data_IF_436602257561
#
_entry.id   IF_436602257561
#
_cell.length_a   1.000
_cell.length_b   1.000
_cell.length_c   1.000
_cell.angle_alpha   90.00
_cell.angle_beta   90.00
_cell.angle_gamma   90.00
#
_symmetry.space_group_name_H-M   'P 1'
#
loop_
_entity.id
_entity.type
_entity.pdbx_description
1 polymer ?
#
# COMPACT_ATOMS: atom_id res chain seq x y z
N UNK A 1 31.74 39.08 -54.40
CA UNK A 1 31.12 37.68 -53.66
C UNK A 1 30.84 37.62 -51.96
N UNK A 2 29.13 37.70 -52.13
CA UNK A 2 28.71 37.58 -50.68
C UNK A 2 28.21 36.45 -50.17
N UNK A 3 28.67 36.33 -49.39
CA UNK A 3 28.86 35.00 -48.26
C UNK A 3 27.71 35.17 -47.34
N UNK A 4 26.15 34.53 -47.96
CA UNK A 4 25.24 34.35 -47.09
C UNK A 4 25.71 33.07 -45.73
N UNK A 5 25.88 33.83 -44.45
CA UNK A 5 26.28 32.90 -43.58
C UNK A 5 24.17 31.79 -43.29
N UNK A 6 23.99 31.04 -43.48
CA UNK A 6 22.52 30.34 -42.42
C UNK A 6 22.85 30.05 -41.54
N UNK A 7 22.35 30.73 -40.48
CA UNK A 7 22.05 30.54 -38.85
C UNK A 7 21.13 29.47 -38.60
N UNK A 8 21.54 28.37 -38.07
CA UNK A 8 20.32 27.18 -37.95
C UNK A 8 20.52 27.72 -36.38
N UNK A 9 18.39 28.38 -35.94
CA UNK A 9 18.13 28.01 -34.90
C UNK A 9 17.39 26.77 -34.76
N UNK A 10 18.19 25.86 -33.77
CA UNK A 10 17.96 24.61 -33.35
C UNK A 10 16.81 25.12 -32.25
N UNK A 11 15.77 24.85 -32.41
CA UNK A 11 14.28 24.80 -31.38
C UNK A 11 14.12 23.80 -30.61
N UNK A 12 15.25 23.89 -29.21
CA UNK A 12 14.94 23.14 -27.93
C UNK A 12 13.44 23.04 -27.65
N UNK A 13 13.13 21.86 -28.54
CA UNK A 13 11.42 21.73 -27.19
C UNK A 13 11.81 20.99 -25.97
N UNK A 14 12.18 21.74 -25.20
CA UNK A 14 11.70 21.07 -23.76
C UNK A 14 10.43 20.03 -23.81
N UNK A 15 10.36 19.19 -24.41
CA UNK A 15 9.61 18.24 -24.01
C UNK A 15 9.33 18.01 -22.21
N UNK A 16 7.96 18.42 -21.49
CA UNK A 16 8.08 18.30 -20.07
C UNK A 16 7.91 17.10 -20.35
N UNK A 17 8.48 16.17 -19.60
CA UNK A 17 7.80 15.08 -19.50
C UNK A 17 6.68 14.71 -18.36
N UNK A 18 5.11 15.23 -19.40
CA UNK A 18 4.21 14.73 -17.62
C UNK A 18 4.68 13.51 -17.21
N UNK A 19 4.79 13.79 -15.73
CA UNK A 19 4.93 12.60 -14.61
C UNK A 19 3.94 11.75 -15.00
N UNK A 20 4.53 10.77 -15.63
CA UNK A 20 3.38 9.53 -16.24
C UNK A 20 3.35 8.80 -14.10
N UNK A 21 2.45 8.62 -13.42
CA UNK A 21 2.24 8.36 -12.25
C UNK A 21 2.32 6.97 -12.93
N UNK A 22 3.40 5.96 -12.98
CA UNK A 22 3.42 5.02 -12.84
C UNK A 22 2.46 3.81 -12.12
N UNK A 23 1.49 3.69 -12.83
CA UNK A 23 0.33 2.24 -11.72
C UNK A 23 1.60 1.33 -11.45
N UNK A 24 1.47 1.12 -10.13
CA UNK A 24 2.01 0.17 -9.59
C UNK A 24 1.30 -0.83 -9.30
N UNK A 25 2.11 -2.24 -9.61
CA UNK A 25 1.46 -3.11 -9.38
C UNK A 25 1.43 -3.45 -7.65
N UNK A 26 0.68 -4.59 -7.27
CA UNK A 26 0.45 -4.38 -5.75
C UNK A 26 1.31 -4.57 -4.79
N UNK A 27 3.16 -5.38 -5.54
CA UNK A 27 4.09 -4.90 -4.35
C UNK A 27 4.61 -3.94 -4.62
N UNK A 28 4.95 -3.19 -5.58
CA UNK A 28 5.10 -1.99 -5.68
C UNK A 28 4.20 -0.47 -4.37
N UNK A 29 3.05 -1.40 -4.29
CA UNK A 29 2.57 -0.55 -3.34
C UNK A 29 2.58 -0.65 -2.57
N UNK A 30 2.75 -2.10 -1.65
CA UNK A 30 3.00 -2.42 -0.12
C UNK A 30 4.26 -1.71 -0.22
N UNK A 31 4.97 -1.58 -0.69
CA UNK A 31 6.45 -1.12 -0.55
C UNK A 31 6.50 0.83 -0.32
N UNK A 32 6.22 1.15 -1.15
CA UNK A 32 5.90 2.51 -1.14
C UNK A 32 4.73 2.91 0.42
N UNK A 33 3.63 2.10 0.86
CA UNK A 33 2.71 1.96 1.98
C UNK A 33 3.89 2.04 3.12
N UNK A 34 4.41 0.95 2.96
CA UNK A 34 5.72 0.53 4.03
C UNK A 34 6.52 2.11 4.07
N UNK A 35 7.02 2.70 3.33
CA UNK A 35 7.93 3.62 3.67
C UNK A 35 7.30 4.81 3.81
N UNK A 36 5.84 5.08 3.71
CA UNK A 36 5.48 6.23 3.94
C UNK A 36 4.63 6.43 5.62
N UNK A 37 4.51 4.90 5.71
CA UNK A 37 3.78 4.65 7.46
C UNK A 37 4.83 4.78 8.09
N UNK A 38 5.92 4.63 7.93
CA UNK A 38 6.80 5.06 8.55
C UNK A 38 7.73 6.34 9.97
N UNK A 39 7.16 7.23 8.52
CA UNK A 39 7.01 9.08 9.15
C UNK A 39 5.21 9.41 9.25
N UNK A 40 4.64 8.60 8.69
CA UNK A 40 2.58 9.30 9.23
C UNK A 40 2.23 9.71 10.59
N UNK A 41 1.87 10.92 10.20
CA UNK A 41 1.35 11.34 11.89
C UNK A 41 0.20 11.74 11.06
N UNK A 42 -0.74 12.48 12.30
CA UNK A 42 -1.56 13.45 11.95
C UNK A 42 -1.65 14.54 10.90
N UNK A 43 -0.63 15.23 11.25
CA UNK A 43 0.32 16.74 10.65
C UNK A 43 0.54 16.18 9.27
N UNK A 44 0.75 14.96 8.78
CA UNK A 44 1.45 14.51 6.99
C UNK A 44 0.49 13.86 6.59
N UNK A 45 -0.65 13.77 6.93
CA UNK A 45 -1.89 12.56 6.32
C UNK A 45 -1.98 12.89 4.93
N UNK A 46 -2.25 14.20 4.57
CA UNK A 46 -2.59 15.01 2.82
C UNK A 46 -0.86 14.38 2.24
N UNK A 47 -0.21 14.66 2.80
CA UNK A 47 1.51 14.04 2.08
C UNK A 47 1.10 12.60 1.27
N UNK A 48 0.25 11.56 1.74
CA UNK A 48 -0.12 10.11 1.18
C UNK A 48 -0.61 10.33 -0.47
N UNK A 49 -0.26 9.05 -1.16
CA UNK A 49 -0.86 9.38 -2.22
C UNK A 49 -2.29 9.13 -2.32
N UNK A 50 -2.97 8.80 -1.38
CA UNK A 50 -4.43 8.64 -1.25
C UNK A 50 -4.80 9.34 -0.35
N UNK A 51 -5.93 9.96 -0.48
CA UNK A 51 -6.87 10.56 0.16
C UNK A 51 -7.79 9.92 1.12
N UNK A 52 -7.32 10.46 2.54
CA UNK A 52 -7.70 9.13 3.15
C UNK A 52 -9.02 10.39 4.21
N UNK A 53 -10.30 10.06 4.14
CA UNK A 53 -11.50 10.64 4.96
C UNK A 53 -11.61 10.37 6.18
N UNK A 54 -11.49 11.25 7.36
CA UNK A 54 -11.68 10.96 8.45
C UNK A 54 -13.21 10.43 8.75
N UNK A 55 -12.75 9.20 9.53
CA UNK A 55 -14.53 8.71 9.74
C UNK A 55 -14.95 8.48 11.57
N UNK A 56 -13.90 8.17 12.24
CA UNK A 56 -14.06 8.48 14.17
C UNK A 56 -12.95 8.32 14.62
N UNK A 57 -12.98 8.46 15.70
CA UNK A 57 -12.19 8.81 17.03
C UNK A 57 -12.08 7.70 18.02
N UNK A 58 -11.14 7.02 18.98
CA UNK A 58 -11.17 7.53 20.78
C UNK A 58 -10.35 7.91 21.16
N UNK A 59 -10.26 8.06 22.19
CA UNK A 59 -9.15 8.49 23.41
C UNK A 59 -7.25 8.65 22.43
N UNK A 60 -7.35 7.47 21.96
CA UNK A 60 -5.69 7.03 21.34
C UNK A 60 -5.55 7.52 20.02
N UNK A 61 -6.79 6.93 19.02
CA UNK A 61 -6.44 7.10 17.84
C UNK A 61 -7.88 7.32 16.93
N UNK A 62 -7.07 8.03 15.66
CA UNK A 62 -7.88 8.67 14.77
C UNK A 62 -8.33 7.52 13.71
N UNK A 63 -9.06 7.68 12.77
CA UNK A 63 -9.56 6.51 11.94
C UNK A 63 -10.10 7.02 10.96
N UNK A 64 -9.52 6.32 9.77
CA UNK A 64 -9.34 6.87 8.27
C UNK A 64 -10.11 5.73 7.23
N UNK A 65 -11.17 6.35 6.45
CA UNK A 65 -10.89 5.42 5.20
C UNK A 65 -10.66 6.18 3.32
N UNK A 66 -9.91 5.34 3.04
CA UNK A 66 -9.66 5.91 1.39
C UNK A 66 -11.03 4.96 0.27
N UNK A 67 -10.87 6.02 -0.38
CA UNK A 67 -11.78 5.01 -1.63
C UNK A 67 -11.02 3.86 -2.36
N UNK A 68 -11.91 3.23 -3.10
CA UNK A 68 -11.09 2.01 -3.71
C UNK A 68 -10.96 2.45 -4.78
N UNK A 69 -9.28 1.80 -5.60
CA UNK A 69 -8.91 1.91 -6.46
C UNK A 69 -8.29 1.21 -7.45
N UNK A 70 -7.94 1.29 -8.23
CA UNK A 70 -7.53 0.20 -9.68
C UNK A 70 -5.79 0.30 -9.52
N UNK A 71 -5.27 -1.04 -9.43
CA UNK A 71 -3.86 -0.81 -9.65
C UNK A 71 -3.56 -1.57 -11.20
N UNK A 72 -2.15 -1.64 -11.56
CA UNK A 72 -1.54 -2.40 -12.57
C UNK A 72 -2.21 -3.59 -13.08
N UNK A 73 -2.61 -4.14 -14.18
CA UNK A 73 -3.21 -5.31 -14.19
C UNK A 73 -4.47 -6.00 -13.75
N UNK A 74 -5.14 -4.84 -13.56
CA UNK A 74 -6.89 -5.31 -13.30
C UNK A 74 -7.25 -5.39 -11.76
N UNK A 75 -5.53 -5.38 -10.47
CA UNK A 75 -6.38 -5.24 -9.37
C UNK A 75 -6.79 -4.77 -9.03
N UNK A 76 -8.17 -4.64 -8.26
CA UNK A 76 -8.71 -3.62 -6.92
C UNK A 76 -8.29 -3.62 -6.04
N UNK A 77 -8.04 -2.51 -4.99
CA UNK A 77 -7.80 -1.92 -3.84
C UNK A 77 -9.08 -1.43 -3.23
N UNK A 78 -9.36 -2.17 -2.15
CA UNK A 78 -10.77 -2.09 -1.43
C UNK A 78 -10.87 -2.00 0.18
N UNK A 79 -11.52 -1.47 0.38
CA UNK A 79 -11.80 -1.77 1.87
C UNK A 79 -9.79 -1.14 3.02
N UNK A 80 -9.96 0.03 2.25
CA UNK A 80 -8.88 0.98 2.75
C UNK A 80 -8.74 1.70 3.84
N UNK A 81 -8.87 1.15 5.10
CA UNK A 81 -8.83 1.86 6.34
C UNK A 81 -7.20 1.58 7.04
N UNK A 82 -7.15 2.90 7.38
CA UNK A 82 -6.03 3.85 8.30
C UNK A 82 -5.99 4.16 9.77
N UNK A 83 -5.10 3.69 10.63
CA UNK A 83 -5.35 4.16 12.24
C UNK A 83 -4.30 4.81 12.25
N UNK A 84 -4.26 6.25 12.75
CA UNK A 84 -3.00 6.95 13.28
C UNK A 84 -3.31 7.44 14.41
N UNK A 85 -1.94 7.56 15.69
CA UNK A 85 -2.31 7.82 16.75
C UNK A 85 -2.34 9.27 17.16
N UNK A 86 -3.28 9.80 17.78
CA UNK A 86 -3.26 11.33 17.81
C UNK A 86 -1.60 11.83 18.51
N UNK A 87 -0.66 11.19 19.54
CA UNK A 87 0.32 11.10 19.78
C UNK A 87 1.56 11.10 18.73
N UNK A 88 2.62 11.93 18.56
CA UNK A 88 3.72 11.18 17.67
C UNK A 88 4.19 10.39 18.19
N UNK A 89 4.82 9.78 19.58
CA UNK A 89 5.16 8.63 20.25
C UNK A 89 3.80 8.11 20.90
N UNK A 90 2.87 7.33 20.19
CA UNK A 90 2.17 6.44 20.46
C UNK A 90 2.07 5.08 19.40
N UNK A 91 1.04 4.36 19.18
CA UNK A 91 1.09 3.54 18.84
C UNK A 91 1.46 3.92 17.46
N UNK A 92 2.10 2.89 16.89
CA UNK A 92 2.54 3.20 14.92
C UNK A 92 1.09 3.15 14.04
N UNK A 93 1.44 3.83 12.67
CA UNK A 93 0.22 3.85 12.10
C UNK A 93 -0.01 2.23 11.88
N UNK A 94 -1.00 1.84 11.13
CA UNK A 94 -1.57 0.79 10.65
C UNK A 94 -2.04 1.06 9.91
N UNK A 95 -2.30 0.37 8.51
CA UNK A 95 -2.97 0.10 7.47
C UNK A 95 -3.61 -0.57 6.74
N UNK A 96 -4.78 -1.23 6.58
CA UNK A 96 -5.56 -2.28 6.24
C UNK A 96 -5.99 -2.34 4.92
N UNK A 97 -6.15 -3.23 3.89
CA UNK A 97 -6.26 -2.90 3.05
C UNK A 97 -6.88 -4.62 2.08
N UNK A 98 -7.66 -4.79 1.43
CA UNK A 98 -8.14 -5.88 0.57
C UNK A 98 -8.15 -5.71 -1.14
N UNK A 99 -6.94 -6.66 -1.66
CA UNK A 99 -6.60 -6.67 -2.68
C UNK A 99 -8.09 -7.44 -3.56
N UNK A 100 -8.37 -7.21 -4.85
CA UNK A 100 -9.82 -8.12 -4.82
C UNK A 100 -9.48 -7.93 -6.79
N UNK A 101 -10.53 -8.39 -7.48
CA UNK A 101 -10.31 -8.75 -8.94
C UNK A 101 -9.15 -9.77 -9.36
N UNK A 102 -8.43 -10.12 -8.29
CA UNK A 102 -7.59 -11.37 -8.96
C UNK A 102 -7.38 -12.15 -7.82
N UNK A 103 -6.99 -13.92 -7.55
CA UNK A 103 -6.74 -14.12 -6.81
C UNK A 103 -5.13 -14.78 -6.68
N UNK A 104 -4.98 -13.64 -5.66
CA UNK A 104 -3.90 -13.82 -5.46
C UNK A 104 -2.85 -15.18 -4.48
N UNK A 105 -2.06 -16.59 -4.87
CA UNK A 105 -2.13 -17.06 -4.15
C UNK A 105 -0.75 -17.01 -3.09
N UNK A 106 -0.91 -17.68 -1.78
CA UNK A 106 0.51 -17.73 -0.67
C UNK A 106 1.72 -18.26 -1.43
N UNK A 107 1.55 -18.60 -2.54
CA UNK A 107 2.63 -19.26 -3.91
C UNK A 107 3.00 -18.23 -4.18
N UNK A 108 2.62 -16.73 -4.67
CA UNK A 108 2.96 -15.83 -5.27
C UNK A 108 3.17 -14.99 -4.29
N UNK A 109 2.30 -14.81 -3.01
CA UNK A 109 3.15 -14.39 -1.83
C UNK A 109 4.47 -14.22 -1.80
N UNK A 110 4.67 -15.39 -1.64
CA UNK A 110 5.92 -16.36 -0.89
C UNK A 110 7.38 -15.88 -2.11
N UNK A 111 7.06 -15.87 -3.32
CA UNK A 111 8.15 -15.23 -4.31
C UNK A 111 8.07 -13.83 -4.49
N UNK A 112 7.37 -12.71 -3.73
CA UNK A 112 8.06 -11.78 -2.97
C UNK A 112 8.41 -11.56 -1.31
N UNK A 113 7.65 -12.14 -1.21
CA UNK A 113 8.19 -12.55 0.63
C UNK A 113 8.55 -13.74 1.10
N UNK A 114 9.53 -14.17 0.88
CA UNK A 114 10.14 -15.64 1.07
C UNK A 114 10.31 -16.45 2.67
N UNK A 115 10.27 -15.14 3.39
CA UNK A 115 10.32 -15.47 4.79
C UNK A 115 9.15 -14.76 5.49
N UNK A 116 8.55 -16.29 5.30
CA UNK A 116 6.76 -15.92 6.15
C UNK A 116 6.60 -16.98 7.25
N UNK A 117 5.96 -15.90 8.47
CA UNK A 117 5.79 -17.17 9.58
C UNK A 117 4.16 -17.05 9.87
N UNK A 118 3.96 -18.15 10.17
CA UNK A 118 2.10 -18.24 10.54
C UNK A 118 1.68 -17.67 11.93
N UNK A 119 1.28 -16.87 11.83
CA UNK A 119 0.90 -15.77 13.01
C UNK A 119 -0.38 -15.34 13.39
N UNK A 120 -1.37 -16.15 12.36
CA UNK A 120 -2.60 -16.10 13.24
C UNK A 120 -3.10 -17.40 12.05
N UNK A 121 -4.36 -18.15 12.64
CA UNK A 121 -5.11 -19.29 12.35
C UNK A 121 -6.44 -19.32 12.55
N UNK A 122 -7.26 -20.07 12.05
CA UNK A 122 -8.91 -19.81 12.61
C UNK A 122 -9.15 -20.72 13.78
N UNK A 123 -10.26 -20.52 14.47
CA UNK A 123 -10.44 -21.38 15.49
C UNK A 123 -11.94 -22.35 15.72
N UNK A 124 -12.32 -22.19 14.26
CA UNK A 124 -13.47 -22.86 14.10
C UNK A 124 -14.77 -22.24 14.48
N UNK A 125 -14.42 -20.77 14.58
CA UNK A 125 -15.51 -19.70 15.10
C UNK A 125 -16.52 -19.48 13.85
N UNK A 126 -15.95 -18.84 12.71
CA UNK A 126 -16.58 -18.26 11.43
C UNK A 126 -16.26 -18.67 10.04
N UNK A 127 -16.63 -18.80 9.24
CA UNK A 127 -16.14 -18.86 7.94
C UNK A 127 -15.01 -17.69 7.61
N UNK A 128 -15.38 -16.36 7.91
CA UNK A 128 -14.61 -15.21 8.36
C UNK A 128 -13.50 -15.31 8.58
N UNK A 129 -13.07 -16.38 9.77
CA UNK A 129 -11.58 -16.17 10.53
C UNK A 129 -10.61 -16.48 8.81
N UNK A 130 -9.75 -15.95 9.14
CA UNK A 130 -8.23 -15.94 8.71
C UNK A 130 -6.94 -16.86 9.11
N UNK A 131 -6.14 -17.11 7.87
CA UNK A 131 -4.67 -17.65 8.29
C UNK A 131 -4.15 -16.53 7.78
N UNK A 132 -3.26 -16.04 8.40
CA UNK A 132 -2.35 -15.06 8.44
C UNK A 132 -1.01 -15.30 8.47
N UNK A 133 -0.14 -14.87 7.72
CA UNK A 133 1.48 -15.17 7.04
C UNK A 133 1.93 -13.50 7.69
N UNK A 134 2.89 -13.41 8.49
CA UNK A 134 3.70 -12.06 8.36
C UNK A 134 4.97 -12.33 7.91
N UNK A 135 5.78 -11.09 7.21
CA UNK A 135 6.81 -10.89 7.49
C UNK A 135 7.89 -10.50 8.11
N UNK A 136 8.93 -11.00 7.88
CA UNK A 136 10.12 -10.03 9.60
C UNK A 136 10.44 -8.43 8.37
N UNK A 137 10.18 -7.90 9.73
CA UNK A 137 10.26 -6.29 9.62
C UNK A 137 10.97 -6.00 8.33
N UNK A 138 10.65 -5.22 7.67
CA UNK A 138 11.46 -4.44 6.24
C UNK A 138 12.42 -3.64 6.95
N UNK A 139 12.94 -2.56 5.73
CA UNK A 139 13.94 -1.55 5.90
C UNK A 139 13.23 -0.43 6.74
N UNK A 140 12.02 -0.51 6.37
CA UNK A 140 11.19 0.61 7.43
C UNK A 140 10.98 0.63 8.65
N UNK A 141 11.05 -1.01 9.45
CA UNK A 141 10.53 -0.80 10.60
C UNK A 141 9.45 -1.71 10.29
N UNK A 142 8.65 -1.99 9.36
CA UNK A 142 7.01 -2.36 8.60
C UNK A 142 7.45 -3.80 8.79
N UNK A 143 5.83 -3.97 9.68
CA UNK A 143 5.67 -5.97 9.15
C UNK A 143 4.62 -5.59 8.10
N UNK A 144 4.55 -6.57 7.11
CA UNK A 144 3.44 -6.70 6.37
C UNK A 144 2.94 -8.28 6.24
N UNK A 145 1.64 -7.85 6.72
CA UNK A 145 0.91 -9.83 7.19
C UNK A 145 -0.12 -9.79 5.64
N UNK A 146 -0.20 -10.88 5.24
CA UNK A 146 -1.04 -11.75 4.26
C UNK A 146 -2.01 -12.58 4.60
N UNK A 147 -3.57 -12.27 4.72
CA UNK A 147 -4.27 -13.25 5.11
C UNK A 147 -5.19 -13.97 4.05
N UNK A 148 -5.66 -14.98 4.62
CA UNK A 148 -6.59 -16.06 3.62
C UNK A 148 -7.82 -16.63 4.14
N UNK A 149 -9.07 -16.21 3.95
CA UNK A 149 -10.35 -16.59 4.52
C UNK A 149 -10.03 -18.01 4.94
N UNK A 150 -11.29 -18.31 5.95
CA UNK A 150 -11.55 -19.99 5.46
C UNK A 150 -12.47 -20.47 4.49
N UNK A 151 -13.19 -19.20 4.46
CA UNK A 151 -14.15 -19.35 3.13
C UNK A 151 -14.09 -19.22 1.54
N UNK A 152 -12.30 -18.38 1.53
CA UNK A 152 -11.88 -18.19 0.41
C UNK A 152 -10.16 -18.42 0.67
N UNK A 153 -10.11 -20.16 0.88
CA UNK A 153 -8.74 -20.54 1.90
C UNK A 153 -7.26 -19.31 0.60
N UNK A 154 -7.47 -20.21 -0.42
CA UNK A 154 -6.55 -20.05 -1.61
C UNK A 154 -6.08 -18.47 -2.41
N UNK A 155 -7.03 -17.73 -1.94
CA UNK A 155 -6.73 -16.07 -2.25
C UNK A 155 -6.86 -15.46 -1.15
N UNK A 156 -5.59 -14.54 -1.41
CA UNK A 156 -5.30 -13.40 -0.54
C UNK A 156 -6.52 -12.42 -0.46
N UNK A 157 -7.04 -12.00 1.12
CA UNK A 157 -8.57 -11.32 0.94
C UNK A 157 -7.78 -10.10 1.63
N UNK A 158 -6.41 -10.32 2.76
CA UNK A 158 -6.15 -8.61 3.19
C UNK A 158 -4.93 -8.22 3.41
N UNK A 159 -4.67 -6.77 3.45
CA UNK A 159 -3.69 -6.93 3.80
C UNK A 159 -2.60 -6.10 4.38
N UNK A 160 -2.06 -6.10 5.90
CA UNK A 160 -1.94 -5.19 6.58
C UNK A 160 -0.36 -5.04 7.27
N UNK A 161 0.05 -3.39 7.20
CA UNK A 161 1.03 -2.75 7.28
C UNK A 161 1.33 -2.11 8.56
N UNK A 162 2.16 -2.48 9.08
CA UNK A 162 2.66 -1.82 10.32
C UNK A 162 3.71 -2.01 11.18
N UNK A 163 4.41 -1.08 11.88
CA UNK A 163 4.90 -1.59 12.49
C UNK A 163 5.55 -2.69 14.10
N UNK A 164 4.63 -2.26 14.67
CA UNK A 164 3.95 -2.82 15.78
C UNK A 164 3.86 -4.83 15.69
#
# INVERSE_FOLDING_TARGET
VSKVVAVLIALLTTGMAEGDSEKKDLWAFISQMSALLKTLSVTSLNDMPLHFNYMKNNAYMNFYHADDFKLLEGTSITTIDLRVSKKNDGMAPLLNFSPSGQCITLQTVKKHYPQLTLTDYPRGRSENEVTSYTAPKDMNGQKVSFSFTVKKPDCLSSVVISAD
#
